data_IF_511080250990
#
_entry.id   IF_511080250990
#
_cell.length_a   1.000
_cell.length_b   1.000
_cell.length_c   1.000
_cell.angle_alpha   90.00
_cell.angle_beta   90.00
_cell.angle_gamma   90.00
#
_symmetry.space_group_name_H-M   'P 1'
#
loop_
_entity.id
_entity.type
_entity.pdbx_description
1 polymer ?
#
# COMPACT_ATOMS: atom_id res chain seq x y z
N UNK A 1 21.27 80.63 -5.97
CA UNK A 1 19.88 80.08 -5.03
C UNK A 1 20.44 79.28 -4.51
N UNK A 2 21.03 78.94 -3.12
CA UNK A 2 20.98 78.00 -2.51
C UNK A 2 19.69 77.16 -2.22
N UNK A 3 19.72 75.35 -2.80
CA UNK A 3 18.73 74.62 -2.46
C UNK A 3 19.20 74.35 -1.13
N UNK A 4 18.52 74.24 0.11
CA UNK A 4 18.35 74.10 1.37
C UNK A 4 18.25 72.67 1.37
N UNK A 5 18.50 71.89 2.10
CA UNK A 5 18.70 70.27 2.47
C UNK A 5 17.48 70.60 3.35
N UNK A 6 16.45 69.76 3.18
CA UNK A 6 15.37 69.38 3.88
C UNK A 6 15.44 68.56 5.71
N UNK A 7 14.78 69.75 6.11
CA UNK A 7 15.39 68.96 7.73
C UNK A 7 14.16 67.67 7.96
N UNK A 8 14.16 66.75 8.92
CA UNK A 8 13.00 65.33 8.99
C UNK A 8 12.64 64.89 8.40
N UNK A 9 13.09 64.89 6.63
CA UNK A 9 11.45 64.50 5.92
C UNK A 9 11.36 63.25 6.36
N UNK A 10 9.76 62.57 6.19
CA UNK A 10 9.52 61.17 7.14
C UNK A 10 8.93 60.57 5.93
N UNK A 11 9.04 59.83 5.77
CA UNK A 11 8.67 58.72 4.76
C UNK A 11 7.68 57.88 5.62
N UNK A 12 6.26 57.92 4.72
CA UNK A 12 5.20 56.69 5.30
C UNK A 12 5.31 55.75 4.42
N UNK A 13 4.37 54.89 4.73
CA UNK A 13 4.07 53.67 3.75
C UNK A 13 3.05 52.40 4.24
N UNK A 14 1.93 52.96 3.43
CA UNK A 14 0.37 52.29 4.43
C UNK A 14 0.48 50.84 3.52
N UNK A 15 0.34 49.91 3.66
CA UNK A 15 0.35 48.53 3.40
C UNK A 15 -1.53 48.40 3.19
N UNK A 16 -1.36 48.14 1.80
CA UNK A 16 -3.03 47.39 1.54
C UNK A 16 -3.11 46.84 2.34
N UNK A 17 -5.00 46.57 2.38
CA UNK A 17 -5.61 45.83 3.77
C UNK A 17 -5.38 44.28 2.89
N UNK A 18 -4.62 43.41 3.62
CA UNK A 18 -4.13 41.87 3.47
C UNK A 18 -2.58 42.08 3.53
N UNK A 19 -1.90 43.19 3.71
CA UNK A 19 -0.50 43.09 3.60
C UNK A 19 -0.53 43.71 5.49
N UNK A 20 0.80 43.25 6.08
CA UNK A 20 0.89 43.35 7.30
C UNK A 20 2.63 43.65 7.54
N UNK A 21 3.13 44.73 8.32
CA UNK A 21 4.45 44.70 8.48
C UNK A 21 5.09 43.65 9.37
N UNK A 22 6.04 43.20 9.74
CA UNK A 22 6.24 41.82 10.89
C UNK A 22 6.18 41.99 12.04
N UNK A 23 5.57 42.97 13.08
CA UNK A 23 4.85 43.42 14.05
C UNK A 23 3.26 43.44 13.84
N UNK A 24 2.77 43.30 12.71
CA UNK A 24 1.28 43.14 12.86
C UNK A 24 0.65 44.49 12.07
N UNK A 25 1.29 45.82 11.97
CA UNK A 25 1.10 47.14 11.59
C UNK A 25 0.91 46.99 10.00
N UNK A 26 0.31 47.85 9.94
CA UNK A 26 -0.02 48.42 8.36
C UNK A 26 0.36 49.32 7.74
N UNK A 27 1.09 50.86 8.85
CA UNK A 27 1.31 51.73 8.48
C UNK A 27 3.30 51.82 8.77
N UNK A 28 3.75 52.06 8.08
CA UNK A 28 5.26 52.24 8.51
C UNK A 28 5.57 53.24 8.20
N UNK A 29 6.32 54.36 8.88
CA UNK A 29 7.24 55.32 9.06
C UNK A 29 8.27 55.24 9.63
N UNK A 30 9.35 55.87 8.20
CA UNK A 30 10.74 55.55 8.35
C UNK A 30 10.97 57.26 8.70
N UNK A 31 12.28 57.73 9.53
CA UNK A 31 12.66 58.96 9.71
C UNK A 31 14.28 59.25 8.56
N UNK A 32 13.62 60.11 8.10
CA UNK A 32 15.02 60.16 7.06
C UNK A 32 16.09 60.55 7.24
N UNK A 33 15.99 61.63 8.50
CA UNK A 33 17.00 62.22 9.16
C UNK A 33 17.25 63.36 7.91
N UNK A 34 18.71 64.42 8.08
CA UNK A 34 19.05 65.27 7.14
C UNK A 34 18.96 65.00 6.19
N UNK A 35 18.61 65.42 4.66
CA UNK A 35 18.75 65.00 3.40
C UNK A 35 19.18 65.94 2.48
N UNK A 36 20.65 65.85 2.26
CA UNK A 36 21.09 67.35 1.39
C UNK A 36 20.87 67.21 0.10
N UNK A 37 20.83 68.26 -0.73
CA UNK A 37 20.48 68.49 -2.37
C UNK A 37 21.67 67.40 -2.98
N UNK A 38 20.91 66.30 -3.40
CA UNK A 38 20.94 65.44 -4.82
C UNK A 38 21.36 63.98 -3.77
N UNK A 39 21.09 63.79 -2.27
CA UNK A 39 21.53 62.44 -1.96
C UNK A 39 20.27 61.88 -1.88
N UNK A 40 20.32 60.18 -1.78
CA UNK A 40 19.30 59.77 -1.73
C UNK A 40 19.30 58.46 -0.47
N UNK A 41 18.47 57.84 -0.33
CA UNK A 41 18.44 57.23 1.26
C UNK A 41 17.37 55.53 1.06
N UNK A 42 17.90 54.61 1.09
CA UNK A 42 16.98 53.62 0.32
C UNK A 42 16.91 53.12 1.91
N UNK A 43 15.04 52.72 1.97
CA UNK A 43 14.50 51.98 2.70
C UNK A 43 14.10 50.57 2.11
N UNK A 44 13.82 49.56 3.25
CA UNK A 44 13.46 48.68 2.83
C UNK A 44 12.69 47.86 3.76
N UNK A 45 11.17 47.41 3.60
CA UNK A 45 10.70 47.25 4.67
C UNK A 45 10.06 45.74 3.90
N UNK A 46 9.82 44.91 5.24
CA UNK A 46 9.77 43.68 4.66
C UNK A 46 7.74 43.16 5.26
N UNK A 47 7.08 42.98 4.42
CA UNK A 47 5.51 42.40 4.54
C UNK A 47 5.19 41.01 4.62
N UNK A 48 3.83 40.53 5.36
CA UNK A 48 3.64 39.25 5.02
C UNK A 48 2.65 39.66 4.84
N UNK A 49 2.44 39.06 3.83
CA UNK A 49 0.59 38.61 3.34
C UNK A 49 -0.07 37.60 3.79
N UNK A 50 -1.35 37.46 4.18
CA UNK A 50 -2.37 37.03 5.23
C UNK A 50 -3.51 36.55 4.20
N UNK A 51 -3.18 36.94 2.85
CA UNK A 51 -3.94 36.05 1.64
C UNK A 51 -3.64 36.41 0.29
N UNK A 52 -4.19 35.52 -1.24
CA UNK A 52 -3.68 35.44 -2.16
C UNK A 52 -4.59 36.89 -2.73
N UNK A 53 -4.06 37.43 -3.84
CA UNK A 53 -4.07 38.12 -4.73
C UNK A 53 -3.23 39.63 -5.25
N UNK A 54 -3.60 40.20 -5.54
CA UNK A 54 -3.01 41.68 -6.33
C UNK A 54 -2.63 42.93 -5.25
N UNK A 55 -1.93 43.46 -5.08
CA UNK A 55 -1.53 44.14 -3.74
C UNK A 55 -0.84 45.83 -4.65
N UNK A 56 -1.62 47.08 -4.56
CA UNK A 56 -0.87 47.80 -5.34
C UNK A 56 -0.72 48.89 -3.85
N UNK A 57 0.87 49.01 -3.79
CA UNK A 57 1.35 50.20 -2.86
C UNK A 57 2.02 51.53 -3.52
N UNK A 58 2.24 52.31 -2.63
CA UNK A 58 2.84 53.58 -2.59
C UNK A 58 3.04 54.23 -1.40
N UNK A 59 4.55 54.48 -1.21
CA UNK A 59 4.99 55.55 -0.33
C UNK A 59 4.43 56.85 -0.45
N UNK A 60 4.62 57.70 0.67
CA UNK A 60 4.44 59.12 0.74
C UNK A 60 6.03 59.72 1.07
N UNK A 61 6.14 60.41 0.37
CA UNK A 61 7.17 61.11 2.05
C UNK A 61 6.81 62.89 2.16
N UNK A 62 6.87 63.17 3.56
CA UNK A 62 6.99 64.49 3.54
C UNK A 62 8.04 65.49 4.50
N UNK A 63 7.94 66.70 4.02
CA UNK A 63 9.07 67.17 4.71
C UNK A 63 8.91 68.57 5.44
N UNK A 64 9.58 69.70 5.89
CA UNK A 64 9.20 71.03 6.13
C UNK A 64 8.46 72.17 4.84
N UNK A 65 8.02 72.45 5.66
CA UNK A 65 7.35 73.58 4.42
C UNK A 65 6.46 73.25 3.82
N UNK A 66 5.37 72.10 3.84
CA UNK A 66 4.61 71.44 3.57
C UNK A 66 4.63 70.32 2.48
N UNK A 67 5.84 70.09 2.23
CA UNK A 67 6.69 69.07 1.30
C UNK A 67 5.70 68.11 0.88
N UNK A 68 5.08 67.57 -0.03
CA UNK A 68 4.62 66.06 0.32
C UNK A 68 4.78 65.88 -1.03
N UNK A 69 5.23 64.18 -1.04
CA UNK A 69 5.64 63.49 -2.85
C UNK A 69 4.96 62.38 -2.44
N UNK A 70 4.12 61.48 -3.41
CA UNK A 70 3.91 60.31 -3.47
C UNK A 70 4.59 59.38 -4.69
N UNK A 71 5.37 58.42 -4.44
CA UNK A 71 6.11 57.06 -5.01
C UNK A 71 5.15 57.01 -6.05
N UNK A 72 5.73 56.49 -7.21
CA UNK A 72 4.59 55.42 -8.33
C UNK A 72 4.00 54.39 -7.67
N UNK A 73 3.07 54.12 -7.76
CA UNK A 73 2.06 53.20 -7.86
C UNK A 73 3.10 51.31 -7.65
N UNK A 74 3.30 50.62 -7.16
CA UNK A 74 3.94 49.03 -7.30
C UNK A 74 3.02 48.25 -7.21
N UNK A 75 2.49 47.11 -7.88
CA UNK A 75 1.13 45.95 -7.58
C UNK A 75 2.35 44.82 -7.71
N UNK A 76 1.92 43.88 -6.29
CA UNK A 76 2.46 42.71 -6.14
C UNK A 76 1.34 41.96 -6.17
N UNK A 77 1.70 40.79 -6.82
CA UNK A 77 0.94 39.16 -6.83
C UNK A 77 1.24 38.37 -5.95
N UNK A 78 0.51 37.83 -5.07
CA UNK A 78 0.69 37.56 -4.12
C UNK A 78 -0.16 35.76 -4.86
N UNK A 79 0.45 35.18 -4.68
CA UNK A 79 0.13 33.49 -4.95
C UNK A 79 0.66 32.24 -3.94
N UNK A 80 -0.76 31.24 -3.63
CA UNK A 80 -0.13 30.41 -3.24
C UNK A 80 -0.23 29.15 -3.38
N UNK A 81 0.30 28.18 -3.53
CA UNK A 81 0.06 26.69 -4.07
C UNK A 81 -1.15 26.01 -2.90
N UNK A 82 -1.69 25.06 -3.89
CA UNK A 82 -2.63 24.80 -3.03
C UNK A 82 -2.89 22.54 -3.53
N UNK A 83 -1.97 22.14 -2.80
CA UNK A 83 -1.75 20.32 -3.42
C UNK A 83 -3.36 19.55 -2.90
N UNK A 84 -3.57 18.67 -3.65
CA UNK A 84 -4.71 17.93 -3.41
C UNK A 84 -3.65 16.59 -3.78
N UNK A 85 -4.25 15.30 -3.06
CA UNK A 85 -4.03 13.85 -2.92
C UNK A 85 -4.54 12.60 -3.46
N UNK A 86 -4.90 12.31 -4.47
CA UNK A 86 -5.58 10.69 -4.40
C UNK A 86 -4.86 9.67 -4.74
N UNK A 87 -5.49 8.73 -3.93
CA UNK A 87 -4.67 7.47 -3.82
C UNK A 87 -5.58 6.12 -4.14
N UNK A 88 -4.98 5.67 -4.55
CA UNK A 88 -6.05 4.17 -4.85
C UNK A 88 -5.13 2.77 -5.36
N UNK A 89 -6.35 1.95 -4.87
CA UNK A 89 -5.64 0.26 -4.61
C UNK A 89 -6.89 -0.71 -4.99
N UNK A 90 -6.57 -2.07 -5.29
CA UNK A 90 -7.24 -2.52 -5.45
C UNK A 90 -8.29 -2.86 -4.25
N UNK A 91 -9.51 -3.40 -3.65
CA UNK A 91 -10.13 -3.72 -2.58
C UNK A 91 -9.64 -4.95 -1.67
N UNK A 92 -9.55 -5.99 -3.11
CA UNK A 92 -9.09 -7.18 -2.63
C UNK A 92 -7.84 -7.90 -3.75
N UNK A 93 -6.79 -8.36 -3.02
CA UNK A 93 -5.92 -9.04 -2.97
C UNK A 93 -5.48 -10.45 -2.61
N UNK A 94 -4.92 -11.30 -3.28
CA UNK A 94 -4.30 -12.67 -2.89
C UNK A 94 -2.80 -12.83 -2.36
N UNK A 95 -2.91 -13.41 -1.30
CA UNK A 95 -0.98 -13.85 -0.93
C UNK A 95 -0.66 -14.31 -2.10
N UNK A 96 0.94 -13.56 -2.66
CA UNK A 96 1.33 -13.90 -3.54
C UNK A 96 1.57 -13.11 -4.62
N UNK A 97 0.03 -12.31 -4.74
CA UNK A 97 0.36 -10.99 -5.76
C UNK A 97 -0.16 -10.12 -5.32
N UNK A 98 1.20 -9.11 -6.16
CA UNK A 98 1.72 -7.58 -5.89
C UNK A 98 -0.01 -6.40 -5.77
N UNK A 99 -0.03 -5.99 -4.63
CA UNK A 99 -0.98 -4.75 -4.37
C UNK A 99 -0.39 -3.50 -5.23
N UNK A 100 -0.96 -2.89 -6.19
CA UNK A 100 -0.35 -2.02 -6.83
C UNK A 100 -0.98 -0.83 -6.22
N UNK A 101 -0.49 0.29 -5.76
CA UNK A 101 -1.07 1.35 -5.23
C UNK A 101 -0.71 2.15 -6.24
N UNK A 102 -1.64 3.32 -6.94
CA UNK A 102 -1.58 4.93 -7.34
C UNK A 102 -1.97 6.21 -6.80
N UNK A 103 -1.09 6.58 -6.97
CA UNK A 103 -0.76 8.44 -6.45
C UNK A 103 -0.99 8.89 -7.24
N UNK A 104 -1.84 9.76 -6.94
CA UNK A 104 -1.82 11.28 -7.45
C UNK A 104 -2.17 12.55 -7.04
N UNK A 105 -0.68 13.62 -7.23
CA UNK A 105 -0.49 15.30 -6.79
C UNK A 105 -1.27 15.78 -7.72
N UNK A 106 -1.86 17.17 -7.17
CA UNK A 106 -1.82 18.00 -7.99
C UNK A 106 -2.11 19.34 -7.56
N UNK A 107 -1.99 20.22 -8.01
CA UNK A 107 -1.32 21.81 -7.84
C UNK A 107 -2.94 22.11 -7.83
N UNK A 108 -3.59 22.64 -7.23
CA UNK A 108 -4.93 23.64 -7.33
C UNK A 108 -4.93 25.25 -7.34
N UNK A 109 -3.65 25.49 -6.60
CA UNK A 109 -3.48 26.29 -6.24
C UNK A 109 -2.98 27.63 -7.37
N UNK A 110 -3.19 28.68 -7.66
CA UNK A 110 -2.81 29.90 -8.26
C UNK A 110 -1.12 30.13 -8.30
N UNK A 111 -0.47 29.71 -6.78
CA UNK A 111 1.22 29.39 -7.18
C UNK A 111 2.09 28.51 -7.40
N UNK A 112 2.93 28.32 -7.76
CA UNK A 112 4.17 27.65 -8.44
C UNK A 112 4.46 26.39 -6.60
N UNK A 113 4.22 25.35 -6.81
CA UNK A 113 4.52 24.46 -5.36
C UNK A 113 5.96 23.97 -5.59
N UNK A 114 7.09 24.60 -5.37
CA UNK A 114 8.16 24.16 -4.99
C UNK A 114 8.51 22.71 -4.44
N UNK A 115 9.32 22.46 -4.26
CA UNK A 115 10.32 21.21 -3.44
C UNK A 115 9.13 20.41 -3.35
N UNK A 116 8.26 19.85 -4.31
CA UNK A 116 7.18 18.59 -3.80
C UNK A 116 7.25 17.40 -4.08
N UNK A 117 7.36 17.25 -2.74
CA UNK A 117 7.80 15.91 -2.49
C UNK A 117 6.38 14.67 -2.29
N UNK A 118 6.58 14.02 -1.84
CA UNK A 118 5.57 12.67 -1.90
C UNK A 118 6.43 11.59 -0.95
N UNK A 119 5.77 11.41 0.05
CA UNK A 119 5.96 9.95 0.99
C UNK A 119 5.02 9.31 1.29
N UNK A 120 4.79 8.07 0.96
CA UNK A 120 4.20 6.98 1.09
C UNK A 120 4.70 5.73 2.50
N UNK A 121 3.98 5.82 3.12
CA UNK A 121 4.38 4.42 4.48
C UNK A 121 3.97 3.19 3.73
N UNK A 122 4.73 1.98 3.79
CA UNK A 122 4.82 0.93 3.60
C UNK A 122 4.06 -0.02 4.13
N UNK A 123 2.66 -0.45 3.95
CA UNK A 123 1.96 -1.41 4.95
C UNK A 123 2.73 -1.83 5.88
N UNK A 124 2.55 -2.13 7.05
CA UNK A 124 2.95 -3.55 7.78
C UNK A 124 2.90 -5.16 7.04
N UNK A 125 3.56 -5.85 7.27
CA UNK A 125 3.06 -7.19 6.73
C UNK A 125 2.91 -6.91 4.79
N UNK A 126 3.98 -6.34 4.23
CA UNK A 126 4.18 -5.90 3.24
C UNK A 126 5.79 -5.98 2.72
N UNK A 127 5.95 -6.28 1.66
CA UNK A 127 7.37 -5.99 1.20
C UNK A 127 7.58 -5.08 0.22
N UNK A 128 8.29 -4.05 -0.01
CA UNK A 128 8.81 -3.45 -1.06
C UNK A 128 8.90 -3.89 -2.43
N UNK A 129 8.51 -4.16 -3.84
CA UNK A 129 8.47 -4.67 -4.85
C UNK A 129 9.44 -3.64 -5.87
N UNK A 130 8.36 -2.28 -6.13
CA UNK A 130 8.81 -1.31 -7.16
C UNK A 130 7.96 0.01 -6.84
N UNK A 131 8.82 1.25 -7.27
CA UNK A 131 8.33 2.31 -7.19
C UNK A 131 8.68 3.28 -8.81
N UNK A 132 7.37 3.66 -9.35
CA UNK A 132 7.93 3.99 -10.74
C UNK A 132 8.51 5.91 -10.59
N UNK A 133 8.62 6.53 -10.78
CA UNK A 133 9.37 8.05 -11.44
C UNK A 133 10.48 7.83 -10.65
N UNK A 134 11.27 7.07 -10.10
CA UNK A 134 12.52 6.90 -9.26
C UNK A 134 12.40 7.42 -7.93
N UNK A 135 11.48 6.36 -7.40
CA UNK A 135 11.09 6.40 -5.88
C UNK A 135 11.98 5.50 -5.38
N UNK A 136 12.46 6.23 -4.28
CA UNK A 136 13.46 5.56 -3.06
C UNK A 136 12.90 5.08 -1.88
N UNK A 137 12.95 3.82 -1.36
CA UNK A 137 12.27 2.80 -0.39
C UNK A 137 13.91 3.11 0.75
N UNK A 138 13.24 3.63 2.17
CA UNK A 138 14.17 3.56 3.05
C UNK A 138 13.44 3.40 4.13
N UNK A 139 13.55 3.14 5.35
CA UNK A 139 12.83 2.85 6.51
C UNK A 139 11.66 2.70 6.05
N UNK A 140 11.07 1.37 5.63
CA UNK A 140 9.57 1.59 5.66
C UNK A 140 8.64 2.52 5.03
N UNK A 141 9.72 3.28 3.83
CA UNK A 141 8.85 4.63 3.73
C UNK A 141 9.52 4.74 2.03
N UNK A 142 8.22 4.96 1.34
CA UNK A 142 8.84 5.35 -0.12
C UNK A 142 8.85 6.83 -0.46
N UNK A 143 9.66 7.62 -0.88
CA UNK A 143 9.93 8.99 -1.63
C UNK A 143 10.35 9.24 -2.74
N UNK A 144 9.22 10.26 -2.63
CA UNK A 144 9.56 10.80 -4.46
C UNK A 144 9.81 11.89 -4.10
N UNK A 145 10.91 12.81 -5.43
CA UNK A 145 11.04 14.35 -5.30
C UNK A 145 10.19 14.52 -6.69
N UNK A 146 9.26 15.08 -6.75
CA UNK A 146 8.07 15.34 -7.55
C UNK A 146 8.77 16.86 -8.48
N UNK A 147 9.37 17.55 -7.69
CA UNK A 147 9.83 18.50 -7.87
C UNK A 147 9.19 19.75 -8.12
N UNK A 148 8.93 20.62 -8.88
CA UNK A 148 8.00 22.06 -9.12
C UNK A 148 6.80 21.49 -9.97
N UNK A 149 5.79 21.85 -9.40
CA UNK A 149 4.10 21.39 -10.11
C UNK A 149 3.67 22.83 -10.36
N UNK A 150 3.65 23.75 -11.41
CA UNK A 150 2.86 24.88 -12.11
C UNK A 150 1.57 24.70 -11.14
N UNK A 151 0.88 26.04 -11.48
CA UNK A 151 -0.57 25.49 -11.19
C UNK A 151 -1.63 24.78 -12.37
N UNK A 152 -2.40 23.68 -11.40
CA UNK A 152 -3.44 23.23 -12.11
C UNK A 152 -2.51 21.81 -12.80
N UNK A 153 -0.92 22.22 -12.51
CA UNK A 153 -0.18 20.64 -12.83
C UNK A 153 -0.33 19.17 -12.27
N UNK A 154 0.16 18.14 -12.63
CA UNK A 154 -0.73 17.30 -11.80
C UNK A 154 1.02 16.29 -12.05
N UNK A 155 1.37 15.24 -10.79
CA UNK A 155 1.99 14.45 -11.14
C UNK A 155 1.41 12.80 -10.71
N UNK A 156 1.85 12.30 -10.89
CA UNK A 156 1.43 10.74 -11.19
C UNK A 156 2.50 9.74 -10.58
N UNK A 157 2.43 8.75 -9.26
CA UNK A 157 3.71 7.86 -9.50
C UNK A 157 2.89 6.37 -8.77
N UNK A 158 3.44 5.43 -9.01
CA UNK A 158 3.12 4.04 -8.67
C UNK A 158 4.12 3.52 -7.34
N UNK A 159 3.81 2.88 -6.32
CA UNK A 159 3.93 2.00 -5.09
C UNK A 159 3.47 0.50 -5.61
N UNK A 160 4.40 -0.74 -5.54
CA UNK A 160 4.16 -2.06 -5.88
C UNK A 160 4.49 -3.00 -4.70
N UNK A 161 3.81 -3.07 -3.39
CA UNK A 161 4.12 -3.86 -2.65
C UNK A 161 3.97 -5.69 -2.47
N UNK A 162 4.30 -6.60 -2.23
CA UNK A 162 4.28 -7.76 -1.50
C UNK A 162 3.67 -8.06 -0.98
N UNK A 163 2.23 -8.29 -0.19
CA UNK A 163 1.74 -8.97 1.27
C UNK A 163 2.16 -10.21 1.66
N UNK A 164 2.57 -10.54 2.62
CA UNK A 164 3.62 -11.59 3.44
C UNK A 164 2.63 -12.61 3.76
N UNK A 165 0.81 -11.68 4.44
CA UNK A 165 0.20 -12.50 5.15
C UNK A 165 -1.43 -12.24 4.85
N UNK A 166 -2.31 -13.27 5.20
CA UNK A 166 -3.58 -12.49 4.92
C UNK A 166 -3.76 -11.44 5.90
N UNK A 167 -5.07 -10.99 5.53
CA UNK A 167 -5.30 -9.52 6.39
C UNK A 167 -5.46 -8.33 5.69
N UNK A 168 -6.11 -7.03 6.48
CA UNK A 168 -6.18 -5.60 5.89
C UNK A 168 -5.11 -5.27 5.70
N UNK A 169 -4.47 -4.61 4.46
CA UNK A 169 -3.41 -3.63 4.44
C UNK A 169 -3.93 -2.24 4.02
N UNK A 170 -3.71 -1.67 5.23
CA UNK A 170 -3.92 -0.27 4.86
C UNK A 170 -2.87 0.87 4.64
N UNK A 171 -2.51 1.61 3.69
CA UNK A 171 -1.77 2.31 2.99
C UNK A 171 -1.90 4.19 3.22
N UNK A 172 -0.86 4.71 3.36
CA UNK A 172 -0.93 6.50 3.92
C UNK A 172 0.01 6.78 3.14
N UNK A 173 -0.35 8.03 2.29
CA UNK A 173 -0.04 9.02 1.48
C UNK A 173 0.14 10.29 1.81
N UNK A 174 1.65 11.19 2.00
CA UNK A 174 1.31 12.22 2.42
C UNK A 174 2.16 13.51 1.07
N UNK A 175 1.48 14.32 0.87
CA UNK A 175 2.42 15.33 0.34
C UNK A 175 2.11 16.56 0.65
N UNK A 176 3.99 16.72 0.62
CA UNK A 176 4.17 18.71 0.70
C UNK A 176 4.78 19.18 -0.41
N UNK A 177 4.68 20.79 -0.07
CA UNK A 177 5.64 21.26 -0.91
C UNK A 177 5.79 22.81 -0.03
N UNK A 178 6.75 23.75 -0.70
CA UNK A 178 7.07 24.84 -0.30
C UNK A 178 6.20 25.81 -0.14
N UNK A 179 5.43 26.29 1.05
CA UNK A 179 4.25 27.39 1.40
C UNK A 179 2.94 26.53 0.72
N UNK A 180 2.96 25.42 0.87
CA UNK A 180 1.61 24.61 0.44
C UNK A 180 1.49 23.79 2.16
N UNK A 181 0.39 23.65 2.36
CA UNK A 181 -0.12 22.68 3.74
C UNK A 181 0.40 21.50 2.83
N UNK A 182 0.02 20.32 3.84
CA UNK A 182 0.51 19.11 3.70
C UNK A 182 -0.66 18.01 3.46
N UNK A 183 -0.73 17.41 2.73
CA UNK A 183 -2.25 16.63 1.76
C UNK A 183 -2.28 15.18 2.17
N UNK A 184 -2.80 14.78 2.93
CA UNK A 184 -2.71 13.21 2.85
C UNK A 184 -4.08 12.19 2.04
N UNK A 185 -3.57 10.82 2.13
CA UNK A 185 -4.53 10.20 1.19
C UNK A 185 -4.71 8.76 2.09
N UNK A 186 -5.46 7.77 2.04
CA UNK A 186 -5.09 6.52 2.44
C UNK A 186 -6.01 5.23 1.63
N UNK A 187 -6.05 4.23 0.99
CA UNK A 187 -6.52 3.50 0.58
C UNK A 187 -6.41 2.08 1.57
N UNK A 188 -7.02 0.85 1.35
CA UNK A 188 -7.33 -0.22 1.79
C UNK A 188 -7.30 -1.42 0.80
N UNK A 189 -6.75 -2.71 1.24
CA UNK A 189 -6.62 -3.53 0.56
C UNK A 189 -6.91 -4.96 1.26
N UNK A 190 -7.64 -5.66 0.93
CA UNK A 190 -8.03 -7.07 1.59
C UNK A 190 -7.93 -7.84 0.89
N UNK A 191 -6.44 -8.95 1.85
CA UNK A 191 -5.56 -10.08 1.39
C UNK A 191 -5.67 -11.20 1.74
N UNK A 192 -6.16 -12.04 1.12
CA UNK A 192 -6.70 -13.22 1.23
C UNK A 192 -5.71 -14.50 0.94
N UNK A 193 -6.03 -15.61 1.42
CA UNK A 193 -5.34 -16.98 1.03
C UNK A 193 -6.19 -17.82 0.48
N UNK A 194 -5.69 -19.07 -0.71
CA UNK A 194 -6.42 -19.96 -1.07
C UNK A 194 -6.15 -20.98 -0.59
N UNK A 195 -6.71 -21.95 -0.15
CA UNK A 195 -6.03 -23.30 0.10
C UNK A 195 -6.45 -24.38 -1.39
N UNK A 196 -4.98 -24.83 -1.20
CA UNK A 196 -5.29 -25.34 -2.64
C UNK A 196 -4.57 -27.29 -2.01
N UNK A 197 -5.82 -27.99 -1.92
CA UNK A 197 -5.11 -29.22 -0.99
C UNK A 197 -5.27 -30.30 -2.09
N UNK A 198 -3.75 -31.11 -2.23
CA UNK A 198 -3.84 -32.25 -3.21
C UNK A 198 -4.25 -33.41 -2.42
N UNK A 199 -4.33 -34.82 -3.65
CA UNK A 199 -4.64 -35.99 -2.86
C UNK A 199 -3.77 -36.60 -3.58
N UNK A 200 -2.78 -37.64 -3.32
CA UNK A 200 -2.47 -38.43 -3.85
C UNK A 200 -2.56 -40.09 -3.10
N UNK A 201 -2.23 -41.14 -3.73
CA UNK A 201 -2.13 -42.27 -3.26
C UNK A 201 -0.92 -43.27 -3.95
N UNK A 202 -1.04 -44.08 -3.28
CA UNK A 202 0.56 -45.12 -3.40
C UNK A 202 0.20 -46.27 -2.61
N UNK A 203 0.84 -47.51 -3.79
CA UNK A 203 0.89 -48.69 -2.84
C UNK A 203 2.49 -48.85 -2.50
N UNK A 204 2.94 -49.52 -1.68
CA UNK A 204 3.90 -49.99 -1.49
C UNK A 204 4.17 -51.04 -2.36
N UNK A 205 3.73 -52.31 -2.20
CA UNK A 205 3.46 -53.66 -2.94
C UNK A 205 2.66 -53.80 -4.21
N UNK A 206 3.66 -53.82 -5.42
CA UNK A 206 2.90 -53.97 -6.42
C UNK A 206 4.41 -54.74 -7.61
N UNK A 207 3.80 -55.70 -8.00
CA UNK A 207 2.73 -56.47 -7.45
C UNK A 207 3.30 -57.54 -6.29
N UNK A 208 2.04 -57.74 -6.35
CA UNK A 208 1.61 -58.48 -4.60
C UNK A 208 1.04 -59.78 -4.70
N UNK A 209 1.32 -61.22 -4.23
CA UNK A 209 1.40 -62.65 -4.16
C UNK A 209 -0.50 -62.43 -3.19
N UNK A 210 -1.47 -63.15 -3.81
CA UNK A 210 -2.63 -63.99 -3.11
C UNK A 210 -2.43 -64.14 -1.39
N UNK A 211 -2.85 -64.26 -0.53
CA UNK A 211 -2.63 -63.89 0.29
C UNK A 211 -1.58 -62.73 1.29
N UNK A 212 -0.90 -62.07 0.73
CA UNK A 212 -0.50 -61.23 1.05
C UNK A 212 -1.05 -60.14 1.28
N UNK A 213 -0.57 -59.03 1.97
CA UNK A 213 -0.90 -58.01 1.94
C UNK A 213 0.23 -56.93 1.65
N UNK A 214 -1.03 -55.40 1.10
CA UNK A 214 -0.67 -54.36 0.60
C UNK A 214 -0.67 -53.12 1.48
N UNK A 215 0.04 -52.55 1.33
CA UNK A 215 -0.03 -51.11 2.28
C UNK A 215 -0.18 -50.04 1.23
N UNK A 216 -1.59 -49.39 1.20
CA UNK A 216 -1.87 -47.90 0.69
C UNK A 216 -1.45 -46.70 1.48
N UNK A 217 -0.73 -46.12 1.11
CA UNK A 217 -0.28 -44.48 1.31
C UNK A 217 -0.85 -43.47 0.82
N UNK A 218 -2.17 -42.89 1.74
CA UNK A 218 -2.53 -41.50 1.06
C UNK A 218 -1.73 -40.41 1.28
N UNK A 219 -1.47 -39.53 0.81
CA UNK A 219 -0.65 -38.03 1.28
C UNK A 219 -2.06 -37.12 1.04
N UNK A 220 -1.97 -36.07 1.81
CA UNK A 220 -3.08 -34.97 1.55
C UNK A 220 -2.23 -33.61 1.71
N UNK A 221 -1.65 -32.94 0.74
CA UNK A 221 -0.73 -31.93 0.82
C UNK A 221 -1.95 -30.42 0.47
N UNK A 222 -1.49 -29.29 1.42
CA UNK A 222 -2.20 -28.40 1.36
C UNK A 222 -1.19 -27.60 0.42
N UNK A 223 -1.03 -27.32 -0.77
CA UNK A 223 -0.27 -26.41 -1.64
C UNK A 223 -0.29 -25.15 -1.88
N UNK A 224 -1.24 -24.80 -0.34
CA UNK A 224 -2.20 -23.09 -0.99
C UNK A 224 -1.29 -22.23 -0.02
N UNK A 225 -2.15 -20.88 -0.13
CA UNK A 225 -1.79 -20.08 0.85
C UNK A 225 -2.30 -19.77 2.24
N UNK A 226 -3.76 -20.64 2.10
CA UNK A 226 -4.58 -20.66 2.92
C UNK A 226 -4.65 -22.14 3.55
N UNK A 227 -4.90 -22.06 5.07
CA UNK A 227 -5.35 -23.65 6.18
C UNK A 227 -6.80 -24.36 4.91
N UNK A 228 -6.84 -25.18 4.63
CA UNK A 228 -7.60 -26.52 4.33
C UNK A 228 -8.48 -26.83 5.35
N UNK A 229 -10.27 -26.68 5.93
CA UNK A 229 -10.27 -27.06 7.12
C UNK A 229 -11.46 -28.17 6.87
N UNK A 230 -11.91 -29.05 7.45
CA UNK A 230 -12.57 -30.04 7.74
C UNK A 230 -12.54 -31.40 6.67
N UNK A 231 -10.86 -31.50 6.55
CA UNK A 231 -10.85 -32.15 5.27
C UNK A 231 -10.47 -33.91 5.84
N UNK A 232 -11.48 -34.52 5.04
CA UNK A 232 -12.18 -35.92 4.74
C UNK A 232 -11.73 -36.97 4.34
N UNK A 233 -10.83 -37.94 4.83
CA UNK A 233 -10.72 -39.16 3.97
C UNK A 233 -11.71 -40.54 4.01
N UNK A 234 -11.85 -40.50 2.36
CA UNK A 234 -12.80 -42.20 2.25
C UNK A 234 -12.33 -42.97 1.25
N UNK A 235 -11.68 -44.12 2.10
CA UNK A 235 -10.85 -45.02 1.12
C UNK A 235 -12.18 -46.12 0.93
N UNK A 236 -12.12 -46.78 -0.04
CA UNK A 236 -13.00 -47.80 -0.75
C UNK A 236 -12.22 -49.16 -1.05
N UNK A 237 -12.18 -50.42 -0.77
CA UNK A 237 -11.92 -51.55 -1.00
C UNK A 237 -12.65 -52.23 -1.85
N UNK A 238 -11.58 -52.94 -2.71
CA UNK A 238 -12.51 -53.94 -3.55
C UNK A 238 -12.56 -55.14 -3.23
N UNK A 239 -13.76 -56.06 -3.49
CA UNK A 239 -14.14 -57.02 -3.26
C UNK A 239 -13.46 -58.39 -2.86
N UNK A 240 -12.24 -58.27 -3.55
CA UNK A 240 -11.01 -59.18 -3.19
C UNK A 240 -9.76 -58.33 -2.46
N UNK A 241 -10.35 -57.75 -1.23
CA UNK A 241 -9.59 -57.38 -0.55
C UNK A 241 -10.11 -57.39 0.83
N UNK A 242 -9.32 -57.37 1.66
CA UNK A 242 -10.16 -57.09 3.21
C UNK A 242 -8.92 -56.42 4.09
N UNK A 243 -10.02 -55.62 4.82
CA UNK A 243 -9.16 -54.85 5.73
C UNK A 243 -8.16 -55.67 7.15
N UNK A 244 -7.13 -55.10 6.91
CA UNK A 244 -6.31 -55.51 7.83
C UNK A 244 -5.89 -54.33 9.46
N UNK A 245 -5.60 -53.01 9.09
CA UNK A 245 -5.32 -52.03 10.29
C UNK A 245 -5.03 -50.77 8.99
N UNK A 246 -5.21 -49.57 10.16
CA UNK A 246 -5.54 -48.64 9.36
C UNK A 246 -4.58 -47.37 10.47
N UNK A 247 -4.25 -46.38 10.35
CA UNK A 247 -3.72 -45.82 10.61
C UNK A 247 -3.10 -44.05 10.19
N UNK A 248 -2.91 -43.11 10.61
CA UNK A 248 -2.51 -41.47 9.94
C UNK A 248 -2.64 -40.57 11.05
N UNK A 249 -2.69 -39.52 10.26
CA UNK A 249 -3.18 -38.19 11.07
C UNK A 249 -4.11 -37.93 11.42
N UNK A 250 -4.88 -38.65 11.42
CA UNK A 250 -5.87 -39.28 12.45
C UNK A 250 -6.31 -40.18 12.47
N UNK A 251 -7.79 -40.56 13.50
CA UNK A 251 -8.28 -41.91 13.58
C UNK A 251 -9.03 -42.36 12.31
N UNK A 252 -8.70 -44.12 12.14
CA UNK A 252 -9.38 -44.60 10.85
C UNK A 252 -10.08 -45.91 11.63
N UNK A 253 -11.62 -45.74 10.85
CA UNK A 253 -12.27 -46.74 11.32
C UNK A 253 -12.84 -47.67 10.30
N UNK A 254 -12.69 -48.92 10.15
CA UNK A 254 -13.42 -49.64 8.94
C UNK A 254 -15.12 -49.95 9.29
N UNK A 255 -15.36 -50.17 7.93
CA UNK A 255 -16.86 -50.82 7.93
C UNK A 255 -17.12 -51.22 6.25
N UNK A 256 -17.18 -52.53 6.89
CA UNK A 256 -17.57 -53.11 5.40
C UNK A 256 -16.13 -53.09 4.21
N UNK A 257 -16.24 -52.92 3.68
CA UNK A 257 -15.39 -52.16 2.48
C UNK A 257 -14.79 -50.89 2.01
N UNK A 258 -15.13 -49.95 3.74
CA UNK A 258 -14.84 -48.41 3.41
C UNK A 258 -14.11 -48.24 4.46
N UNK A 259 -13.37 -48.06 4.52
CA UNK A 259 -12.48 -47.12 5.59
C UNK A 259 -12.64 -45.41 5.65
N UNK A 260 -12.99 -44.63 6.73
CA UNK A 260 -13.24 -43.57 6.80
C UNK A 260 -11.86 -43.14 8.14
N UNK A 261 -11.18 -41.88 7.84
CA UNK A 261 -10.27 -41.27 8.94
C UNK A 261 -11.20 -39.95 9.50
N UNK A 262 -11.72 -39.86 10.80
CA UNK A 262 -11.62 -38.53 11.39
C UNK A 262 -11.42 -37.09 10.67
N UNK A 263 -12.38 -36.42 10.73
CA UNK A 263 -11.91 -35.31 9.33
C UNK A 263 -10.48 -34.75 9.93
N UNK A 264 -9.31 -34.20 9.31
CA UNK A 264 -8.54 -33.04 10.06
C UNK A 264 -9.62 -31.70 10.00
N UNK A 265 -9.40 -31.18 11.35
CA UNK A 265 -9.70 -29.77 11.48
C UNK A 265 -9.56 -28.74 10.44
N UNK A 266 -7.95 -28.41 10.75
CA UNK A 266 -7.25 -27.65 9.93
C UNK A 266 -5.79 -28.41 9.25
N UNK A 267 -5.26 -27.88 7.62
CA UNK A 267 -4.28 -28.64 7.89
C UNK A 267 -3.76 -27.56 6.76
N UNK A 268 -2.35 -26.30 7.93
CA UNK A 268 -2.02 -24.80 7.29
C UNK A 268 -1.05 -25.43 6.14
N UNK A 269 -1.01 -23.99 5.56
CA UNK A 269 -0.19 -23.40 4.13
C UNK A 269 0.65 -24.41 4.08
N UNK A 270 1.74 -25.74 3.01
CA UNK A 270 2.17 -25.97 3.29
C UNK A 270 2.58 -27.27 3.78
N UNK A 271 1.17 -27.72 4.75
CA UNK A 271 1.84 -28.86 5.53
C UNK A 271 1.04 -30.36 4.73
N UNK A 272 1.81 -31.22 5.27
CA UNK A 272 1.27 -32.75 5.02
C UNK A 272 0.49 -33.50 6.25
N UNK A 273 -0.48 -34.14 5.64
CA UNK A 273 -0.98 -35.05 6.45
C UNK A 273 -1.09 -36.68 5.67
N UNK A 274 -0.52 -37.91 6.17
CA UNK A 274 -0.10 -39.20 5.75
C UNK A 274 -1.00 -39.86 6.80
N UNK A 275 -1.86 -41.12 5.63
CA UNK A 275 -2.68 -41.91 6.24
C UNK A 275 -1.94 -42.99 5.33
N UNK A 276 -2.13 -44.24 6.53
CA UNK A 276 -1.96 -45.92 5.92
C UNK A 276 -2.89 -46.60 6.10
N UNK A 277 -3.87 -47.48 4.58
CA UNK A 277 -4.29 -48.70 5.18
C UNK A 277 -3.36 -49.99 4.43
N UNK A 278 -3.37 -51.05 5.44
CA UNK A 278 -3.24 -51.99 4.93
C UNK A 278 -4.36 -53.06 4.73
N UNK A 279 -4.21 -53.56 3.60
CA UNK A 279 -5.04 -54.68 2.81
C UNK A 279 -4.52 -55.92 3.04
N UNK A 280 -5.55 -56.97 2.54
CA UNK A 280 -4.82 -58.69 2.74
C UNK A 280 -5.33 -58.74 1.16
N UNK A 281 -4.89 -59.39 0.14
CA UNK A 281 -5.22 -59.58 -0.96
C UNK A 281 -5.50 -61.42 -0.67
N UNK A 282 -6.83 -61.45 -1.45
CA UNK A 282 -7.88 -62.52 -1.42
C UNK A 282 -8.18 -63.58 -2.87
N UNK A 283 -8.11 -62.34 -3.94
CA UNK A 283 -7.75 -62.92 -4.95
C UNK A 283 -6.97 -62.40 -6.31
N UNK A 284 -6.58 -63.45 -6.89
CA UNK A 284 -5.64 -62.59 -8.12
C UNK A 284 -6.71 -62.05 -9.04
N UNK A 285 -5.80 -60.38 -9.76
CA UNK A 285 -6.48 -59.55 -10.69
C UNK A 285 -6.10 -58.01 -10.68
N UNK A 286 -6.07 -57.39 -11.26
CA UNK A 286 -5.72 -55.94 -11.44
C UNK A 286 -6.89 -55.50 -9.71
N UNK A 287 -6.18 -54.76 -9.16
CA UNK A 287 -7.44 -54.56 -7.73
C UNK A 287 -7.26 -52.65 -8.24
N UNK A 288 -8.46 -52.01 -7.76
CA UNK A 288 -8.62 -50.53 -7.53
C UNK A 288 -8.73 -50.36 -5.90
N UNK A 289 -7.38 -49.54 -5.71
CA UNK A 289 -8.22 -49.00 -4.13
C UNK A 289 -8.40 -47.44 -4.62
N UNK A 290 -9.75 -47.02 -4.29
CA UNK A 290 -9.97 -45.93 -4.19
C UNK A 290 -10.28 -44.92 -2.92
N UNK A 291 -9.59 -43.54 -3.46
CA UNK A 291 -9.72 -42.84 -2.25
C UNK A 291 -10.68 -41.30 -2.48
N UNK A 292 -11.72 -41.02 -2.23
CA UNK A 292 -12.37 -39.70 -2.22
C UNK A 292 -11.87 -38.73 -0.96
N UNK A 293 -12.08 -37.45 -1.25
CA UNK A 293 -11.18 -36.33 -0.62
C UNK A 293 -12.50 -34.78 -0.26
N UNK A 294 -12.97 -34.67 0.55
CA UNK A 294 -13.74 -33.50 0.70
C UNK A 294 -13.67 -32.65 1.62
N UNK A 295 -13.40 -31.86 1.55
CA UNK A 295 -13.20 -30.23 2.61
C UNK A 295 -14.13 -29.20 2.30
N UNK A 296 -13.89 -28.15 3.32
CA UNK A 296 -15.15 -26.85 3.12
C UNK A 296 -14.69 -25.95 1.97
N UNK A 297 -13.97 -26.03 1.67
CA UNK A 297 -13.23 -25.53 0.16
C UNK A 297 -13.90 -26.32 -1.12
N UNK A 298 -13.69 -27.75 -0.84
CA UNK A 298 -13.86 -27.84 -2.38
C UNK A 298 -15.06 -28.35 -2.71
N UNK A 299 -16.28 -27.95 -3.71
CA UNK A 299 -17.09 -27.61 -4.08
C UNK A 299 -17.84 -29.47 -4.59
N UNK A 300 -16.41 -30.04 -5.09
CA UNK A 300 -16.70 -31.19 -5.31
C UNK A 300 -15.59 -32.32 -4.60
N UNK A 301 -16.10 -33.50 -4.48
CA UNK A 301 -15.03 -34.36 -3.30
C UNK A 301 -13.82 -34.60 -5.30
N UNK A 302 -12.55 -34.69 -4.20
CA UNK A 302 -11.73 -35.13 -5.48
C UNK A 302 -11.47 -36.77 -4.93
N UNK A 303 -10.91 -37.28 -5.84
CA UNK A 303 -11.06 -38.65 -6.10
C UNK A 303 -9.72 -39.13 -6.96
N UNK A 304 -9.19 -40.12 -6.11
CA UNK A 304 -8.20 -41.15 -6.49
C UNK A 304 -8.29 -42.50 -6.33
N UNK A 305 -7.41 -43.23 -7.44
CA UNK A 305 -7.24 -44.57 -7.63
C UNK A 305 -6.15 -45.01 -8.04
N UNK A 306 -5.74 -46.18 -7.15
CA UNK A 306 -4.38 -46.61 -7.16
C UNK A 306 -4.83 -48.23 -7.68
N UNK A 307 -4.00 -48.49 -8.35
CA UNK A 307 -4.05 -49.77 -9.19
C UNK A 307 -2.83 -50.88 -8.67
N UNK A 308 -3.31 -51.66 -8.10
CA UNK A 308 -2.36 -53.37 -7.47
C UNK A 308 -2.37 -54.72 -8.19
N UNK A 309 -1.43 -55.25 -8.97
CA UNK A 309 -1.51 -56.33 -9.73
C UNK A 309 -1.59 -57.33 -8.61
N UNK A 310 -1.99 -58.16 -8.17
CA UNK A 310 -2.57 -59.53 -7.71
C UNK A 310 -2.24 -60.74 -8.21
N UNK A 311 -1.31 -61.37 -8.00
CA UNK A 311 -0.92 -62.59 -9.05
C UNK A 311 -0.66 -63.82 -7.87
N UNK A 312 -1.27 -65.49 -8.20
CA UNK A 312 -1.60 -66.07 -7.51
C UNK A 312 -0.14 -66.62 -6.93
#
# INVERSE_FOLDING_TARGET
>A
RGYAGYRAPTVTDELPAGLTGQGGERTMTMNVGELKAGQSRPFSIRAKAARTGSFSNKATATGEGGLSVASNTVTTAVKQPVLTITKSCPPKQFIGRPIEYRITVRNTGDGVARDTVITDTIPRGAAFASASDGGRAQGGKVRWNAGTLAPNATKSVTLTVNPTDAGTYRNSVAASAYCADTVTATCQTEVTGIPAILLEVVDLEDPVQVGNTTTYVITVTNQGSAPGTNIRIVSTLESNQTHVSSRGATEGTARGNTVSFAPIPSLAAGDKAVFRVVVRNTKAGDVRFSVSMTSDQLTRPVSETEATNVYE
#
